data_IF_026568630374
#
_entry.id   IF_026568630374
#
_cell.length_a   1.000
_cell.length_b   1.000
_cell.length_c   1.000
_cell.angle_alpha   90.00
_cell.angle_beta   90.00
_cell.angle_gamma   90.00
#
_symmetry.space_group_name_H-M   'P 1'
#
loop_
_entity.id
_entity.type
_entity.pdbx_description
1 polymer ?
#
# COMPACT_ATOMS: atom_id res chain seq x y z
N UNK A 1 -18.87 8.22 -31.48
CA UNK A 1 -19.88 7.78 -30.01
C UNK A 1 -20.85 8.40 -29.79
N UNK A 2 -21.62 7.55 -29.33
CA UNK A 2 -23.10 7.67 -28.58
C UNK A 2 -22.89 8.34 -27.33
N UNK A 3 -23.46 9.01 -26.56
CA UNK A 3 -23.81 9.42 -25.09
C UNK A 3 -23.97 8.27 -24.11
N UNK A 4 -24.48 7.44 -24.55
CA UNK A 4 -24.80 6.06 -24.18
C UNK A 4 -23.30 5.35 -23.78
N UNK A 5 -22.89 5.09 -25.02
CA UNK A 5 -21.50 4.60 -25.19
C UNK A 5 -20.29 5.26 -24.14
N UNK A 6 -20.81 6.57 -23.82
CA UNK A 6 -19.33 7.23 -23.05
C UNK A 6 -20.14 7.13 -21.46
N UNK A 7 -20.89 7.06 -21.09
CA UNK A 7 -21.56 6.48 -19.80
C UNK A 7 -21.72 5.23 -19.51
N UNK A 8 -21.50 4.12 -20.68
CA UNK A 8 -21.36 2.57 -20.33
C UNK A 8 -19.92 2.58 -19.88
N UNK A 9 -18.82 3.56 -20.69
CA UNK A 9 -17.67 2.75 -20.64
C UNK A 9 -16.86 3.96 -19.54
N UNK A 10 -17.20 5.02 -18.83
CA UNK A 10 -17.05 5.68 -17.95
C UNK A 10 -17.56 5.31 -16.32
N UNK A 11 -19.09 3.97 -16.39
CA UNK A 11 -19.55 3.04 -15.68
C UNK A 11 -18.72 2.30 -15.29
N UNK A 12 -18.05 1.75 -16.36
CA UNK A 12 -17.26 0.50 -15.99
C UNK A 12 -15.77 1.00 -15.06
N UNK A 13 -15.44 2.34 -15.65
CA UNK A 13 -14.26 2.77 -14.73
C UNK A 13 -14.83 3.02 -13.45
N UNK A 14 -15.72 3.50 -13.27
CA UNK A 14 -16.41 4.44 -11.78
C UNK A 14 -16.50 3.12 -10.67
N UNK A 15 -17.30 1.45 -11.74
CA UNK A 15 -17.47 0.34 -10.53
C UNK A 15 -15.93 0.00 -10.37
N UNK A 16 -15.43 0.01 -11.28
CA UNK A 16 -13.81 -0.94 -10.68
C UNK A 16 -13.27 0.17 -9.93
N UNK A 17 -13.34 1.39 -9.79
CA UNK A 17 -12.55 2.60 -8.75
C UNK A 17 -13.21 2.71 -7.60
N UNK A 18 -14.66 2.40 -7.52
CA UNK A 18 -15.30 1.94 -6.21
C UNK A 18 -15.42 0.50 -5.54
N UNK A 19 -15.05 -0.09 -6.29
CA UNK A 19 -14.62 -1.41 -5.91
C UNK A 19 -13.08 -1.49 -5.01
N UNK A 20 -12.23 -0.97 -5.88
CA UNK A 20 -10.80 -0.54 -5.11
C UNK A 20 -10.91 0.06 -4.02
N UNK A 21 -12.16 1.37 -3.62
CA UNK A 21 -12.18 2.11 -2.99
C UNK A 21 -12.94 1.33 -1.76
N UNK A 22 -13.92 0.73 -1.86
CA UNK A 22 -14.37 -0.30 -0.70
C UNK A 22 -13.29 -1.31 -0.07
N UNK A 23 -12.87 -1.98 -1.39
CA UNK A 23 -11.43 -3.01 -0.57
C UNK A 23 -10.24 -2.41 0.22
N UNK A 24 -10.02 -1.14 -0.28
CA UNK A 24 -9.22 -0.50 0.81
C UNK A 24 -9.65 0.43 1.73
N UNK A 25 -10.86 0.24 2.20
CA UNK A 25 -11.73 0.65 3.21
C UNK A 25 -11.31 -0.75 4.03
N UNK A 26 -12.27 -1.83 3.91
CA UNK A 26 -12.30 -2.97 4.67
C UNK A 26 -10.53 -4.08 4.72
N UNK A 27 -9.84 -3.84 3.52
CA UNK A 27 -8.66 -4.47 3.82
C UNK A 27 -7.50 -3.41 3.48
N UNK A 28 -6.71 -3.61 4.33
CA UNK A 28 -5.54 -2.63 3.94
C UNK A 28 -4.76 -2.79 2.76
N UNK A 29 -4.35 -1.53 2.03
CA UNK A 29 -4.07 -2.07 0.95
C UNK A 29 -2.39 -2.27 0.81
N UNK A 30 -1.99 -2.57 1.55
CA UNK A 30 -0.33 -2.89 2.37
C UNK A 30 -0.66 -3.44 3.05
N UNK A 31 -0.01 -5.02 2.58
CA UNK A 31 -0.17 -6.41 3.84
C UNK A 31 0.40 -6.28 4.94
N UNK A 32 0.15 -5.95 6.48
CA UNK A 32 0.19 -5.31 7.40
C UNK A 32 1.33 -6.79 7.84
N UNK A 33 1.83 -7.60 6.99
CA UNK A 33 2.81 -8.65 7.62
C UNK A 33 4.41 -7.83 6.73
N UNK A 34 3.82 -7.40 5.70
CA UNK A 34 5.02 -6.55 5.24
C UNK A 34 5.83 -5.40 5.97
N UNK A 35 5.13 -4.96 6.54
CA UNK A 35 5.28 -3.61 7.04
C UNK A 35 5.75 -4.25 8.20
N UNK A 36 5.53 -5.44 8.86
CA UNK A 36 6.10 -5.97 9.87
C UNK A 36 7.53 -6.39 10.04
N UNK A 37 7.81 -7.21 8.58
CA UNK A 37 8.85 -8.12 8.11
C UNK A 37 9.99 -6.99 8.20
N UNK A 38 9.38 -5.88 6.91
CA UNK A 38 10.34 -4.48 6.63
C UNK A 38 10.81 -3.69 8.55
N UNK A 39 10.12 -3.41 9.47
CA UNK A 39 9.76 -3.28 10.57
C UNK A 39 11.33 -4.07 11.29
N UNK A 40 10.90 -5.45 11.58
CA UNK A 40 12.26 -6.42 12.19
C UNK A 40 13.30 -6.06 11.49
N UNK A 41 13.64 -5.58 9.98
CA UNK A 41 14.60 -5.59 9.69
C UNK A 41 15.23 -4.69 9.68
N UNK A 42 14.31 -3.29 9.92
CA UNK A 42 15.04 -1.93 10.39
C UNK A 42 15.43 -2.07 12.08
N UNK A 43 16.59 -2.22 12.44
CA UNK A 43 17.08 -2.20 13.84
C UNK A 43 18.04 -1.09 13.69
N UNK A 44 17.42 -0.35 15.20
CA UNK A 44 18.17 0.65 15.46
C UNK A 44 19.57 0.44 15.83
N UNK A 45 20.43 0.42 15.67
CA UNK A 45 21.62 0.14 15.92
C UNK A 45 22.93 1.29 17.17
N UNK A 46 22.66 1.26 17.99
CA UNK A 46 23.91 2.41 18.34
C UNK A 46 25.25 2.46 18.05
N UNK A 47 26.02 3.20 17.24
CA UNK A 47 27.24 3.19 17.16
C UNK A 47 27.68 4.45 17.82
N UNK A 48 28.36 4.13 18.88
CA UNK A 48 29.19 5.49 19.62
C UNK A 48 27.92 6.00 20.52
N UNK A 49 27.97 7.45 19.74
CA UNK A 49 27.27 8.33 20.40
C UNK A 49 25.78 8.67 19.74
N UNK A 50 25.61 7.96 18.05
CA UNK A 50 24.75 8.14 17.26
C UNK A 50 24.07 6.96 17.09
N UNK A 51 22.44 7.35 17.48
CA UNK A 51 21.93 5.78 16.65
C UNK A 51 21.68 5.93 15.45
N UNK A 52 22.28 5.26 14.63
CA UNK A 52 22.08 5.17 13.51
C UNK A 52 20.72 3.80 12.64
N UNK A 53 19.87 3.51 11.92
CA UNK A 53 18.89 2.84 11.03
C UNK A 53 20.06 1.78 10.31
N UNK A 54 20.18 0.27 11.25
CA UNK A 54 21.00 -0.47 10.82
C UNK A 54 19.87 -1.51 10.21
N UNK A 55 20.83 -2.25 9.16
CA UNK A 55 20.33 -3.93 8.26
C UNK A 55 21.14 -4.47 8.95
N UNK A 56 20.69 -5.35 9.87
CA UNK A 56 21.49 -6.76 10.11
C UNK A 56 21.61 -7.45 9.11
N UNK A 57 22.47 -8.13 8.57
CA UNK A 57 22.22 -9.19 7.39
C UNK A 57 23.36 -10.27 8.40
N UNK A 58 22.64 -11.40 9.14
CA UNK A 58 23.66 -12.27 8.85
C UNK A 58 24.37 -13.14 7.82
#
# INVERSE_FOLDING_TARGET
>A
PSLIEILMVAGTFAWVALGLLLFSKVFPLVPLFDVKEGMVYRDEVKIGRRTVPAVIRE
#
